data_IF_917004836048
#
_entry.id   IF_917004836048
#
_cell.length_a   1.000
_cell.length_b   1.000
_cell.length_c   1.000
_cell.angle_alpha   90.00
_cell.angle_beta   90.00
_cell.angle_gamma   90.00
#
_symmetry.space_group_name_H-M   'P 1'
#
loop_
_entity.id
_entity.type
_entity.pdbx_description
1 polymer ?
#
# COMPACT_ATOMS: atom_id res chain seq x y z
N UNK A 1 36.96 12.26 24.68
CA UNK A 1 36.94 10.72 24.90
C UNK A 1 36.02 10.12 23.80
N UNK A 2 36.34 9.87 22.76
CA UNK A 2 35.96 8.60 23.02
C UNK A 2 34.82 7.70 23.23
N UNK A 3 34.49 6.94 22.10
CA UNK A 3 34.20 6.33 20.83
C UNK A 3 32.92 5.96 20.32
N UNK A 4 33.23 5.75 18.69
CA UNK A 4 31.85 5.35 17.96
C UNK A 4 32.08 3.40 18.02
N UNK A 5 30.67 2.97 17.49
CA UNK A 5 30.63 1.64 16.66
C UNK A 5 29.71 1.52 16.66
N UNK A 6 28.83 1.21 15.36
CA UNK A 6 29.01 1.08 14.06
C UNK A 6 29.67 -0.68 13.81
N UNK A 7 28.20 -1.11 13.84
CA UNK A 7 28.41 -2.43 13.20
C UNK A 7 28.10 -2.68 11.35
N UNK A 8 29.24 -2.70 10.59
CA UNK A 8 29.37 -2.92 9.30
C UNK A 8 28.52 -4.84 9.14
N UNK A 9 27.91 -4.95 8.67
CA UNK A 9 27.66 -6.20 7.75
C UNK A 9 28.56 -6.35 6.92
N UNK A 10 29.37 -7.61 6.81
CA UNK A 10 30.36 -7.64 5.89
C UNK A 10 29.80 -8.81 5.08
N UNK A 11 30.01 -8.35 3.39
CA UNK A 11 30.09 -9.82 2.59
C UNK A 11 30.54 -10.24 2.45
N UNK A 12 30.00 -11.79 2.65
CA UNK A 12 30.88 -13.28 2.65
C UNK A 12 30.17 -14.10 1.48
N UNK A 13 30.61 -14.00 0.15
CA UNK A 13 30.53 -14.98 -0.45
C UNK A 13 31.26 -16.52 -0.78
N UNK A 14 30.59 -17.29 -0.33
CA UNK A 14 31.19 -18.54 -0.54
C UNK A 14 30.17 -19.62 -1.15
N UNK A 15 30.65 -19.97 -2.28
CA UNK A 15 30.26 -21.33 -3.46
C UNK A 15 28.89 -22.27 -2.85
N UNK A 16 28.43 -22.31 -3.92
CA UNK A 16 27.50 -23.60 -3.86
C UNK A 16 27.74 -24.42 -2.54
N UNK A 17 26.59 -24.83 -2.13
CA UNK A 17 25.23 -25.47 -1.87
C UNK A 17 24.32 -25.92 -1.82
N UNK A 18 23.92 -27.04 -2.46
CA UNK A 18 22.49 -27.45 -2.64
C UNK A 18 21.75 -26.75 -1.87
N UNK A 19 20.62 -25.93 -2.54
CA UNK A 19 19.29 -25.37 -1.28
C UNK A 19 18.11 -26.83 -1.60
N UNK A 20 18.47 -27.83 -0.40
CA UNK A 20 16.86 -28.25 -0.10
C UNK A 20 15.97 -27.47 0.08
N UNK A 21 15.35 -27.51 -0.97
CA UNK A 21 13.59 -27.03 -0.85
C UNK A 21 13.03 -27.95 0.11
N UNK A 22 13.23 -27.76 1.65
CA UNK A 22 12.74 -28.03 2.58
C UNK A 22 11.06 -27.99 1.90
N UNK A 23 10.25 -28.83 1.87
CA UNK A 23 8.66 -28.70 1.59
C UNK A 23 7.78 -28.28 3.24
N UNK A 24 7.65 -27.21 3.34
CA UNK A 24 7.29 -26.92 4.44
C UNK A 24 5.70 -27.13 4.08
N UNK A 25 5.09 -28.05 4.60
CA UNK A 25 3.12 -27.93 4.29
C UNK A 25 2.78 -26.64 5.11
N UNK A 26 1.93 -25.95 4.06
CA UNK A 26 1.39 -24.68 4.40
C UNK A 26 0.78 -24.73 5.88
N UNK A 27 0.94 -24.03 6.69
CA UNK A 27 0.25 -23.87 8.29
C UNK A 27 -1.41 -23.84 7.64
N UNK A 28 -1.80 -24.22 8.77
CA UNK A 28 -3.25 -24.37 8.95
C UNK A 28 -4.04 -23.12 8.29
N UNK A 29 -3.87 -22.21 9.11
CA UNK A 29 -4.17 -20.21 8.79
C UNK A 29 -3.88 -19.95 7.74
N UNK A 30 -2.70 -20.49 6.87
CA UNK A 30 -2.60 -19.97 4.99
C UNK A 30 -3.21 -20.86 4.41
N UNK A 31 -3.61 -22.58 4.47
CA UNK A 31 -4.49 -22.88 4.01
C UNK A 31 -6.03 -22.47 4.14
N UNK A 32 -6.50 -21.60 5.40
CA UNK A 32 -7.91 -21.15 5.49
C UNK A 32 -7.86 -19.74 4.80
N UNK A 33 -7.04 -19.25 4.47
CA UNK A 33 -6.17 -18.44 3.73
C UNK A 33 -6.67 -18.24 2.31
N UNK A 34 -6.05 -19.27 1.99
CA UNK A 34 -6.06 -20.07 0.37
C UNK A 34 -7.32 -20.01 -0.06
N UNK A 35 -8.12 -21.02 0.50
CA UNK A 35 -9.57 -21.92 0.44
C UNK A 35 -10.06 -20.70 0.53
N UNK A 36 -10.58 -19.88 1.38
CA UNK A 36 -11.07 -18.68 1.55
C UNK A 36 -10.53 -18.09 -0.08
N UNK A 37 -9.66 -17.42 -0.16
CA UNK A 37 -9.65 -16.65 -1.61
C UNK A 37 -10.23 -17.55 -2.99
N UNK A 38 -10.02 -18.69 -3.01
CA UNK A 38 -10.51 -19.60 -3.98
C UNK A 38 -11.92 -19.61 -3.64
N UNK A 39 -12.73 -19.55 -2.57
CA UNK A 39 -14.22 -19.90 -2.63
C UNK A 39 -15.09 -18.18 -2.63
N UNK A 40 -14.65 -17.66 -2.55
CA UNK A 40 -14.74 -15.85 -2.66
C UNK A 40 -14.58 -15.77 -4.33
N UNK A 41 -13.71 -16.48 -5.13
CA UNK A 41 -13.58 -16.12 -6.34
C UNK A 41 -14.36 -16.83 -7.20
N UNK A 42 -14.64 -18.36 -6.65
CA UNK A 42 -15.80 -18.52 -7.49
C UNK A 42 -17.08 -18.59 -7.31
N UNK A 43 -17.26 -17.83 -6.15
CA UNK A 43 -18.64 -16.87 -6.10
C UNK A 43 -18.80 -16.57 -6.85
N UNK A 44 -17.55 -14.84 -7.12
CA UNK A 44 -17.88 -14.02 -8.32
C UNK A 44 -18.06 -14.64 -9.10
N UNK A 45 -17.45 -15.84 -9.84
CA UNK A 45 -17.44 -16.24 -11.00
C UNK A 45 -18.62 -16.46 -11.52
N UNK A 46 -19.60 -17.08 -10.33
CA UNK A 46 -20.87 -17.78 -10.42
C UNK A 46 -22.09 -16.78 -10.64
N UNK A 47 -21.76 -16.00 -9.58
CA UNK A 47 -22.68 -14.82 -9.68
C UNK A 47 -22.74 -14.16 -10.98
N UNK A 48 -21.47 -13.88 -11.78
CA UNK A 48 -21.33 -13.05 -12.85
C UNK A 48 -21.68 -14.51 -14.18
N UNK A 49 -22.15 -15.39 -13.93
CA UNK A 49 -22.78 -16.23 -14.64
C UNK A 49 -24.40 -16.62 -14.39
N UNK A 50 -24.71 -16.01 -14.00
CA UNK A 50 -26.38 -15.78 -13.13
C UNK A 50 -26.74 -17.32 -12.34
N UNK A 51 -25.42 -18.03 -12.41
CA UNK A 51 -25.87 -19.18 -11.61
C UNK A 51 -25.75 -19.15 -9.93
N UNK A 52 -27.00 -19.03 -9.58
CA UNK A 52 -27.47 -18.28 -8.42
C UNK A 52 -27.28 -19.65 -7.29
N UNK A 53 -27.70 -21.04 -7.74
CA UNK A 53 -27.76 -22.52 -7.30
C UNK A 53 -26.02 -22.61 -6.52
N UNK A 54 -25.03 -22.66 -7.73
CA UNK A 54 -23.73 -22.68 -7.09
C UNK A 54 -22.90 -21.32 -6.55
N UNK A 55 -23.72 -20.49 -6.75
CA UNK A 55 -23.51 -19.44 -5.81
C UNK A 55 -23.91 -19.49 -3.91
N UNK A 56 -25.07 -20.23 -3.87
CA UNK A 56 -25.46 -20.44 -2.62
C UNK A 56 -24.94 -21.27 -2.08
N UNK A 57 -24.56 -22.70 -2.56
CA UNK A 57 -23.72 -23.58 -2.08
C UNK A 57 -22.00 -23.28 -1.70
N UNK A 58 -21.46 -22.27 -2.79
CA UNK A 58 -19.96 -22.07 -2.57
C UNK A 58 -20.19 -20.88 -1.47
N UNK A 59 -21.67 -20.00 -1.12
CA UNK A 59 -21.65 -19.18 -0.41
C UNK A 59 -22.03 -19.74 1.50
N UNK A 60 -22.22 -21.36 1.59
CA UNK A 60 -22.42 -21.91 2.63
C UNK A 60 -21.31 -22.51 2.93
N UNK A 61 -20.29 -22.96 2.22
CA UNK A 61 -19.00 -23.43 2.45
C UNK A 61 -18.08 -22.42 2.64
N UNK A 62 -18.16 -21.56 2.33
CA UNK A 62 -17.42 -19.94 2.90
C UNK A 62 -17.90 -19.54 4.43
N UNK A 63 -19.07 -19.69 4.48
CA UNK A 63 -19.78 -19.43 6.40
C UNK A 63 -19.42 -20.91 6.98
N UNK A 64 -18.93 -21.81 6.34
CA UNK A 64 -18.34 -22.97 7.46
C UNK A 64 -17.37 -23.05 7.67
N UNK A 65 -16.49 -22.33 6.33
CA UNK A 65 -14.83 -22.18 6.48
C UNK A 65 -14.55 -20.76 7.53
N UNK A 66 -15.72 -19.78 7.52
CA UNK A 66 -15.49 -18.54 8.32
C UNK A 66 -16.06 -18.69 9.68
N UNK A 67 -16.35 -20.30 10.29
CA UNK A 67 -16.84 -20.40 11.23
C UNK A 67 -15.66 -21.00 11.89
N UNK A 68 -14.71 -21.54 11.12
CA UNK A 68 -13.86 -22.81 11.61
C UNK A 68 -12.39 -21.48 11.78
N UNK A 69 -12.43 -20.39 10.72
CA UNK A 69 -10.52 -19.46 10.64
C UNK A 69 -11.07 -18.70 11.95
N UNK A 70 -10.09 -18.81 12.65
CA UNK A 70 -9.78 -17.99 13.95
C UNK A 70 -9.44 -16.56 13.85
N UNK A 71 -8.83 -16.31 12.11
CA UNK A 71 -8.47 -14.88 12.03
C UNK A 71 -9.73 -14.19 11.27
N UNK A 72 -10.61 -14.84 10.83
CA UNK A 72 -11.54 -14.40 10.94
C UNK A 72 -12.65 -13.94 11.87
N UNK A 73 -12.70 -15.12 12.72
CA UNK A 73 -13.33 -14.67 13.89
C UNK A 73 -12.42 -13.67 14.32
N UNK A 74 -11.40 -13.29 15.03
CA UNK A 74 -10.83 -11.71 15.59
C UNK A 74 -10.98 -10.88 14.81
N UNK A 75 -11.15 -10.81 13.61
CA UNK A 75 -11.47 -9.92 12.62
C UNK A 75 -12.62 -9.40 12.80
N UNK A 76 -13.74 -10.30 13.07
CA UNK A 76 -15.00 -9.60 13.33
C UNK A 76 -15.29 -9.68 14.67
N UNK A 77 -14.66 -9.97 15.82
CA UNK A 77 -14.69 -8.94 17.23
C UNK A 77 -14.26 -8.20 17.22
N UNK A 78 -12.58 -7.90 16.89
CA UNK A 78 -12.34 -6.78 16.35
C UNK A 78 -13.37 -5.51 15.81
N UNK A 79 -14.31 -5.61 14.93
CA UNK A 79 -14.85 -4.94 13.79
C UNK A 79 -16.18 -4.48 14.53
N UNK A 80 -16.55 -5.49 15.36
CA UNK A 80 -17.72 -5.46 16.16
C UNK A 80 -16.95 -4.51 17.73
N UNK A 81 -15.91 -4.90 18.49
CA UNK A 81 -15.49 -3.50 19.56
C UNK A 81 -15.35 -2.04 18.52
N UNK A 82 -14.86 -2.06 17.79
CA UNK A 82 -14.61 -0.71 17.24
C UNK A 82 -16.05 0.27 16.92
N UNK A 83 -17.07 -0.38 16.40
CA UNK A 83 -18.67 -0.72 16.56
C UNK A 83 -18.96 -0.03 17.45
N UNK A 84 -18.83 -1.06 18.11
CA UNK A 84 -19.30 -0.49 19.57
C UNK A 84 -18.50 0.59 20.73
N UNK A 85 -17.14 0.74 20.29
CA UNK A 85 -16.52 2.07 20.42
C UNK A 85 -15.49 1.27 21.85
N UNK A 86 -15.61 -0.07 21.91
CA UNK A 86 -14.68 -0.39 23.06
C UNK A 86 -13.52 -0.87 22.54
N UNK A 87 -13.13 0.29 22.36
CA UNK A 87 -11.37 0.32 22.59
C UNK A 87 -10.14 -0.58 22.91
N UNK A 88 -10.55 -0.34 23.82
CA UNK A 88 -9.68 -1.54 25.17
C UNK A 88 -9.63 -2.86 24.25
N UNK A 89 -10.76 -3.08 23.79
CA UNK A 89 -11.04 -4.82 23.64
C UNK A 89 -10.66 -4.78 22.08
N UNK A 90 -10.66 -4.06 21.58
CA UNK A 90 -10.52 -4.09 20.06
C UNK A 90 -8.59 -3.63 20.13
N UNK A 91 -7.88 -3.58 20.92
CA UNK A 91 -6.50 -3.27 21.10
C UNK A 91 -5.78 -4.50 21.13
N UNK A 92 -6.91 -5.40 22.15
CA UNK A 92 -6.47 -6.77 22.24
C UNK A 92 -6.38 -7.41 21.13
N UNK A 93 -7.65 -7.68 21.10
CA UNK A 93 -7.74 -8.30 19.46
C UNK A 93 -7.11 -8.12 18.38
N UNK A 94 -6.43 -6.54 18.05
CA UNK A 94 -5.57 -6.43 17.25
C UNK A 94 -4.62 -6.70 17.23
N UNK A 95 -4.00 -7.08 18.80
CA UNK A 95 -2.52 -7.47 18.94
C UNK A 95 -2.37 -8.88 18.44
N UNK A 96 -3.58 -9.95 19.17
CA UNK A 96 -3.91 -11.41 18.76
C UNK A 96 -4.02 -11.26 17.20
N UNK A 97 -4.61 -10.63 16.35
CA UNK A 97 -4.48 -10.71 15.09
C UNK A 97 -2.83 -11.14 14.52
N UNK A 98 -2.41 -9.63 14.61
CA UNK A 98 -1.07 -9.84 14.86
C UNK A 98 -0.04 -10.80 14.85
N UNK A 99 -0.30 -11.77 15.67
CA UNK A 99 0.52 -12.73 16.20
C UNK A 99 -0.60 -14.18 15.04
N UNK A 100 -1.44 -13.65 15.17
CA UNK A 100 -1.78 -14.81 13.51
C UNK A 100 -1.51 -14.60 12.82
N UNK A 101 -0.92 -13.13 12.37
CA UNK A 101 -0.47 -12.62 11.19
C UNK A 101 1.34 -12.81 10.62
N UNK A 102 1.60 -12.99 11.94
CA UNK A 102 3.04 -13.54 12.30
C UNK A 102 3.19 -15.10 12.13
N UNK A 103 2.01 -16.33 11.77
CA UNK A 103 2.45 -17.62 11.52
C UNK A 103 1.69 -17.54 10.79
N UNK A 104 1.47 -16.77 9.54
CA UNK A 104 1.13 -17.04 8.37
C UNK A 104 2.01 -17.10 7.33
N UNK A 105 3.23 -16.57 8.17
CA UNK A 105 4.43 -16.38 7.41
C UNK A 105 4.58 -15.00 6.53
N UNK A 106 5.70 -14.64 5.90
CA UNK A 106 5.59 -13.71 4.74
C UNK A 106 4.65 -14.42 3.65
N UNK A 107 3.49 -13.75 3.73
CA UNK A 107 2.42 -14.09 2.77
C UNK A 107 3.23 -13.54 1.17
N UNK A 108 3.13 -14.58 0.03
CA UNK A 108 3.74 -13.78 -1.12
C UNK A 108 2.29 -12.85 -0.94
N UNK A 109 2.21 -11.29 -0.80
CA UNK A 109 1.78 -10.42 -1.12
C UNK A 109 1.16 -10.77 -2.75
N UNK A 110 0.76 -11.58 -3.02
CA UNK A 110 -0.01 -11.67 -4.24
C UNK A 110 -1.64 -11.04 -3.65
N UNK A 111 -1.17 -9.55 -3.37
CA UNK A 111 -2.47 -8.37 -3.13
C UNK A 111 -2.75 -8.56 -5.01
N UNK A 112 -4.50 -8.78 -5.35
CA UNK A 112 -4.51 -8.79 -6.79
C UNK A 112 -4.07 -7.28 -7.37
N UNK A 113 -2.17 -7.85 -7.85
CA UNK A 113 -1.94 -6.56 -9.05
C UNK A 113 -2.78 -6.62 -10.11
N UNK A 114 -3.79 -6.99 -10.25
CA UNK A 114 -5.31 -6.49 -11.25
C UNK A 114 -5.74 -5.18 -11.28
N UNK A 115 -5.61 -4.76 -9.63
CA UNK A 115 -6.16 -3.02 -9.01
C UNK A 115 -4.92 -2.40 -9.00
N UNK A 116 -4.15 -2.82 -9.75
CA UNK A 116 -3.17 -1.30 -9.70
C UNK A 116 -2.81 -0.56 -10.68
N UNK A 117 -2.51 0.57 -10.11
CA UNK A 117 -1.82 1.31 -12.10
C UNK A 117 -0.77 2.02 -11.11
N UNK A 118 0.09 2.37 -11.70
CA UNK A 118 1.33 3.16 -11.75
C UNK A 118 1.78 4.79 -12.51
N UNK A 119 2.82 5.35 -12.07
CA UNK A 119 3.11 6.07 -12.92
C UNK A 119 4.90 6.31 -12.29
N UNK A 120 5.04 6.90 -13.40
CA UNK A 120 6.75 7.02 -12.97
C UNK A 120 7.95 8.14 -13.70
N UNK A 121 7.95 9.31 -12.95
CA UNK A 121 8.88 9.91 -13.62
C UNK A 121 9.94 10.42 -13.33
N UNK A 122 10.22 11.10 -14.09
CA UNK A 122 12.03 11.78 -13.24
C UNK A 122 11.78 13.57 -13.94
N UNK A 123 12.77 14.14 -12.98
CA UNK A 123 12.71 15.33 -12.87
C UNK A 123 13.90 16.09 -12.18
N UNK A 124 14.80 16.90 -12.92
CA UNK A 124 15.80 17.19 -12.51
C UNK A 124 16.72 16.33 -11.96
N UNK A 125 16.81 14.62 -12.30
CA UNK A 125 17.32 13.48 -11.36
C UNK A 125 16.64 13.23 -10.27
N UNK A 126 15.50 13.77 -9.57
CA UNK A 126 14.51 13.59 -8.70
C UNK A 126 13.55 12.59 -9.51
N UNK A 127 13.94 11.26 -9.17
CA UNK A 127 12.40 10.11 -9.59
C UNK A 127 11.67 10.35 -8.53
N UNK A 128 10.11 10.32 -9.43
CA UNK A 128 8.91 9.86 -8.22
C UNK A 128 8.08 8.63 -8.96
N UNK A 129 7.85 7.63 -8.07
CA UNK A 129 7.49 6.53 -8.47
C UNK A 129 6.20 6.58 -8.01
N UNK A 130 5.25 6.19 -8.29
CA UNK A 130 3.72 5.92 -7.69
C UNK A 130 2.84 4.85 -7.95
N UNK A 131 2.41 4.00 -6.67
CA UNK A 131 1.64 2.93 -7.01
C UNK A 131 -0.06 3.09 -6.51
N UNK A 132 -0.89 3.07 -7.04
CA UNK A 132 -2.61 3.18 -6.50
C UNK A 132 -2.63 1.87 -6.35
N UNK A 133 -3.83 1.87 -5.14
CA UNK A 133 -4.27 0.64 -5.30
C UNK A 133 -5.91 0.63 -5.17
N UNK A 134 -7.08 0.11 -5.15
CA UNK A 134 -8.24 0.35 -4.71
C UNK A 134 -8.96 -0.57 -3.57
N UNK A 135 -9.39 0.28 -2.73
CA UNK A 135 -9.62 -0.48 -1.15
C UNK A 135 -11.26 -1.02 -1.63
N UNK A 136 -11.59 -2.02 -1.92
CA UNK A 136 -12.61 -2.66 -1.62
C UNK A 136 -13.74 -2.28 0.04
N UNK A 137 -12.76 -2.95 0.73
CA UNK A 137 -13.24 -3.00 2.22
C UNK A 137 -13.62 -1.80 2.87
N UNK A 138 -12.78 -0.58 2.76
CA UNK A 138 -13.08 0.88 2.71
C UNK A 138 -14.08 1.43 1.62
N UNK A 139 -14.51 0.91 0.65
CA UNK A 139 -15.29 1.60 -0.36
C UNK A 139 -16.91 1.26 -0.32
N UNK A 140 -18.21 2.14 -0.65
CA UNK A 140 -19.15 1.54 -0.72
C UNK A 140 -19.62 2.02 -2.01
N UNK A 141 -19.14 1.65 -3.37
CA UNK A 141 -19.83 1.83 -4.14
C UNK A 141 -21.38 1.98 -4.88
N UNK A 142 -21.90 1.57 -4.03
CA UNK A 142 -23.78 2.01 -3.73
C UNK A 142 -24.07 3.22 -3.54
N UNK A 143 -23.02 3.97 -2.22
CA UNK A 143 -22.82 5.06 -1.61
C UNK A 143 -22.37 5.95 -2.69
N UNK A 144 -21.47 5.67 -4.21
CA UNK A 144 -20.72 6.74 -4.57
C UNK A 144 -19.48 7.18 -3.81
N UNK A 145 -18.91 5.69 -2.47
CA UNK A 145 -17.64 6.29 -2.11
C UNK A 145 -16.49 5.40 -2.83
N UNK A 146 -15.75 5.85 -2.99
CA UNK A 146 -14.54 4.91 -3.90
C UNK A 146 -13.25 5.54 -3.01
N UNK A 147 -12.30 4.41 -2.33
CA UNK A 147 -11.19 4.39 -1.37
C UNK A 147 -10.20 4.27 -2.62
N UNK A 148 -8.85 4.58 -2.89
CA UNK A 148 -7.65 4.10 -3.23
C UNK A 148 -6.30 4.59 -2.37
N UNK A 149 -5.38 3.37 -1.95
CA UNK A 149 -4.46 4.00 -1.17
C UNK A 149 -3.25 4.19 -2.78
N UNK A 150 -2.18 5.08 -1.77
CA UNK A 150 -1.19 4.89 -2.79
C UNK A 150 0.16 4.85 -1.88
N UNK A 151 1.17 4.42 -2.73
CA UNK A 151 2.42 4.48 -2.32
C UNK A 151 3.03 5.23 -3.17
N UNK A 152 4.04 6.34 -2.57
CA UNK A 152 4.93 7.05 -3.31
C UNK A 152 6.66 7.05 -3.25
N UNK A 153 7.44 6.83 -3.75
CA UNK A 153 8.73 6.65 -3.56
C UNK A 153 9.30 7.74 -4.15
N UNK A 154 10.23 8.53 -3.73
CA UNK A 154 10.76 9.44 -4.36
C UNK A 154 12.33 9.18 -4.21
N UNK A 155 13.05 9.50 -5.37
CA UNK A 155 14.45 9.22 -5.34
C UNK A 155 15.18 9.91 -5.60
N UNK A 156 16.59 10.57 -4.92
CA UNK A 156 17.33 11.37 -5.48
C UNK A 156 18.45 10.43 -6.46
N UNK A 157 18.50 10.88 -7.47
CA UNK A 157 19.38 10.32 -8.59
C UNK A 157 20.43 11.14 -9.25
N UNK A 158 20.51 12.35 -8.39
CA UNK A 158 21.00 13.54 -8.92
C UNK A 158 22.52 13.44 -7.89
N UNK A 159 23.17 14.68 -8.44
CA UNK A 159 24.99 14.85 -7.35
C UNK A 159 24.60 15.70 -6.66
N UNK A 160 23.55 16.44 -5.69
CA UNK A 160 23.34 17.24 -5.12
C UNK A 160 22.14 16.84 -4.24
N UNK A 161 22.02 17.26 -3.04
CA UNK A 161 21.42 17.30 -1.62
C UNK A 161 20.24 17.95 -2.03
N UNK A 162 18.74 17.32 -1.76
CA UNK A 162 17.62 17.78 -1.67
C UNK A 162 16.63 17.65 -0.94
N UNK A 163 15.61 18.78 -0.45
CA UNK A 163 14.73 18.53 0.28
C UNK A 163 13.94 18.61 -0.09
N UNK A 164 12.41 17.63 -0.23
CA UNK A 164 11.33 18.03 -0.15
C UNK A 164 10.21 18.95 0.76
N UNK A 165 9.93 20.19 0.12
CA UNK A 165 9.33 21.17 1.39
C UNK A 165 7.99 21.38 0.89
N UNK A 166 7.45 21.47 -0.12
CA UNK A 166 5.98 21.35 -0.18
C UNK A 166 5.51 20.36 -1.31
N UNK A 167 3.98 19.89 -1.49
CA UNK A 167 3.19 19.05 -2.02
C UNK A 167 2.33 19.97 -3.30
N UNK A 168 2.30 19.66 -4.44
CA UNK A 168 0.77 20.31 -4.74
C UNK A 168 0.51 18.86 -5.72
N UNK A 169 -0.67 18.68 -5.23
CA UNK A 169 -2.01 17.90 -6.25
C UNK A 169 -2.93 18.24 -6.72
N UNK A 170 -3.29 17.65 -7.68
CA UNK A 170 -4.55 17.64 -8.53
C UNK A 170 -5.44 16.69 -8.89
N UNK A 171 -6.08 16.53 -8.78
CA UNK A 171 -7.15 15.44 -8.85
C UNK A 171 -7.98 15.62 -8.94
N UNK A 172 -8.25 14.67 -10.07
CA UNK A 172 -9.57 14.62 -11.27
C UNK A 172 -10.52 13.47 -11.34
N UNK A 173 -12.06 13.91 -10.85
CA UNK A 173 -12.59 12.61 -11.11
C UNK A 173 -13.09 12.22 -12.15
N UNK A 174 -13.75 11.20 -12.38
CA UNK A 174 -14.56 11.18 -13.94
C UNK A 174 -15.81 11.73 -14.43
N UNK A 175 -15.94 12.74 -13.64
CA UNK A 175 -17.11 13.69 -13.75
C UNK A 175 -16.45 14.98 -14.55
N UNK A 176 -15.09 15.12 -14.50
CA UNK A 176 -14.77 16.25 -14.38
C UNK A 176 -13.87 17.45 -13.13
N UNK A 177 -14.94 16.57 -12.33
CA UNK A 177 -14.29 17.55 -11.16
C UNK A 177 -13.18 17.71 -10.53
N UNK A 178 -12.42 18.98 -10.83
CA UNK A 178 -11.29 19.37 -10.03
C UNK A 178 -10.75 19.31 -8.41
N UNK A 179 -10.32 19.17 -7.53
CA UNK A 179 -9.90 19.17 -6.92
C UNK A 179 -8.13 19.59 -6.49
N UNK A 180 -7.60 20.61 -5.69
CA UNK A 180 -6.46 20.75 -5.48
C UNK A 180 -5.97 20.85 -3.90
N UNK A 181 -4.77 19.85 -3.71
CA UNK A 181 -4.66 19.83 -2.60
C UNK A 181 -2.80 20.37 -2.44
N UNK A 182 -3.00 21.28 -1.59
CA UNK A 182 -1.76 22.17 -1.29
C UNK A 182 -1.20 21.90 -0.03
N UNK A 183 0.06 21.60 -0.10
CA UNK A 183 0.90 21.95 1.75
C UNK A 183 2.20 21.90 1.94
N UNK A 184 2.53 21.59 3.27
CA UNK A 184 4.38 21.89 3.40
C UNK A 184 4.22 20.47 3.75
N UNK A 185 5.72 19.77 2.99
CA UNK A 185 6.21 18.73 3.23
C UNK A 185 5.09 17.49 2.48
N UNK A 186 5.20 16.18 2.82
CA UNK A 186 4.22 14.96 2.70
C UNK A 186 3.95 14.10 3.68
N UNK A 187 3.23 13.50 4.86
CA UNK A 187 2.86 12.76 5.64
C UNK A 187 3.46 13.37 6.94
N UNK A 188 3.36 14.86 7.23
CA UNK A 188 4.23 15.55 7.90
C UNK A 188 5.34 15.93 8.37
N UNK A 189 6.27 15.05 7.31
CA UNK A 189 7.54 15.51 6.87
C UNK A 189 8.30 16.15 5.73
N UNK A 190 9.30 16.68 5.90
CA UNK A 190 9.89 17.50 4.70
C UNK A 190 11.74 17.08 4.75
N UNK A 191 11.34 15.66 4.04
CA UNK A 191 12.54 15.04 3.77
C UNK A 191 13.96 15.69 2.94
N UNK A 192 14.98 15.33 3.92
CA UNK A 192 16.56 15.51 3.07
C UNK A 192 17.41 14.32 2.23
N UNK A 193 17.08 14.54 0.82
CA UNK A 193 17.66 13.18 0.24
C UNK A 193 18.61 13.72 -0.23
N UNK A 194 20.09 12.90 -0.05
CA UNK A 194 21.05 12.58 -0.18
C UNK A 194 21.29 11.83 -1.78
N UNK A 195 22.37 12.40 -2.62
CA UNK A 195 22.65 11.57 -3.78
C UNK A 195 22.31 9.99 -3.53
N UNK A 196 21.71 8.84 -4.42
CA UNK A 196 21.02 8.16 -4.53
C UNK A 196 20.22 7.39 -3.54
N UNK A 197 19.76 8.38 -2.40
CA UNK A 197 18.45 8.04 -1.25
C UNK A 197 17.24 8.21 -1.59
N UNK A 198 16.23 7.21 -1.03
CA UNK A 198 14.74 7.32 -1.02
C UNK A 198 14.43 8.10 0.30
N UNK A 199 13.10 8.29 -0.11
CA UNK A 199 12.14 8.70 0.97
C UNK A 199 10.68 7.78 0.25
N UNK A 200 10.15 6.80 1.28
CA UNK A 200 8.77 6.28 1.12
C UNK A 200 7.55 6.81 1.53
N UNK A 201 6.49 6.86 1.58
CA UNK A 201 5.56 7.15 2.04
C UNK A 201 3.85 6.59 1.78
N UNK A 202 3.28 6.05 2.78
CA UNK A 202 1.57 5.96 1.79
C UNK A 202 1.08 6.92 2.64
N UNK A 203 -0.65 6.78 1.47
CA UNK A 203 -1.11 8.25 1.57
C UNK A 203 -3.08 7.20 0.71
N UNK A 204 -3.91 8.29 1.07
CA UNK A 204 -4.90 7.54 0.08
C UNK A 204 -5.72 8.74 -0.14
N UNK A 205 -6.60 8.69 -1.46
CA UNK A 205 -7.21 9.36 -2.02
C UNK A 205 -8.44 8.98 -2.35
N UNK A 206 -9.77 9.46 -1.16
CA UNK A 206 -11.55 9.31 -1.75
C UNK A 206 -11.49 10.16 -2.81
N UNK A 207 -12.59 8.77 -3.28
CA UNK A 207 -12.95 9.80 -4.89
C UNK A 207 -14.68 9.55 -4.75
N UNK A 208 -15.48 10.06 -5.28
CA UNK A 208 -17.00 9.96 -5.49
C UNK A 208 -17.39 9.28 -6.71
N UNK A 209 -15.84 8.94 -7.62
CA UNK A 209 -16.27 7.86 -8.75
C UNK A 209 -15.74 7.07 -8.46
N UNK A 210 -15.84 6.04 -9.59
CA UNK A 210 -15.09 4.07 -9.53
C UNK A 210 -13.68 4.68 -10.37
N UNK A 211 -13.30 5.79 -11.02
CA UNK A 211 -12.17 6.16 -12.00
C UNK A 211 -11.54 7.67 -11.88
N UNK A 212 -10.42 7.93 -11.82
CA UNK A 212 -10.52 9.10 -11.59
C UNK A 212 -8.67 9.11 -12.11
N UNK A 213 -8.22 10.48 -11.36
CA UNK A 213 -6.19 10.91 -11.81
C UNK A 213 -5.72 11.19 -10.67
N UNK A 214 -4.46 11.55 -10.90
CA UNK A 214 -4.19 12.29 -10.08
C UNK A 214 -2.67 12.37 -10.68
N UNK A 215 -2.50 14.49 -10.37
CA UNK A 215 -0.81 14.62 -11.22
C UNK A 215 -0.72 15.48 -10.47
N UNK A 216 0.54 15.96 -10.14
CA UNK A 216 0.87 17.46 -9.62
C UNK A 216 2.54 17.64 -9.37
N UNK A 217 3.29 18.22 -8.25
CA UNK A 217 4.30 18.48 -8.13
C UNK A 217 4.67 18.66 -6.80
N UNK A 218 6.30 17.91 -6.42
CA UNK A 218 6.92 18.24 -5.36
C UNK A 218 7.76 19.52 -5.51
N UNK A 219 7.85 20.27 -4.30
CA UNK A 219 8.54 21.89 -4.65
C UNK A 219 9.75 21.18 -4.24
N UNK A 220 11.21 21.16 -4.50
CA UNK A 220 12.11 20.67 -4.11
C UNK A 220 12.98 21.93 -3.88
N UNK A 221 14.04 21.64 -2.94
CA UNK A 221 14.81 23.05 -2.32
C UNK A 221 16.29 22.12 -2.50
N UNK A 222 17.20 22.78 -3.39
CA UNK A 222 18.51 22.09 -3.72
C UNK A 222 19.73 22.56 -2.43
N UNK A 223 20.23 22.33 -1.58
CA UNK A 223 20.65 22.45 -0.29
C UNK A 223 22.55 22.49 -0.84
N UNK A 224 22.94 23.23 -0.34
CA UNK A 224 24.68 22.96 -0.25
C UNK A 224 25.15 21.99 0.40
N UNK A 225 26.27 21.43 -0.38
CA UNK A 225 26.79 20.17 0.39
C UNK A 225 27.97 20.87 1.95
N UNK A 226 28.19 22.25 1.54
CA UNK A 226 29.52 22.44 2.15
C UNK A 226 28.77 23.44 3.86
N UNK A 227 27.77 23.81 3.68
CA UNK A 227 27.24 24.75 4.94
C UNK A 227 25.46 23.90 5.16
N UNK A 228 24.39 23.50 4.03
CA UNK A 228 23.55 23.21 4.22
C UNK A 228 22.71 24.37 3.73
N UNK A 229 23.01 25.67 3.28
CA UNK A 229 21.97 26.28 2.93
C UNK A 229 21.03 26.27 1.89
N UNK A 230 20.03 26.75 1.41
CA UNK A 230 19.50 26.65 0.48
C UNK A 230 20.12 27.33 -0.67
N UNK A 231 19.76 26.80 -2.06
CA UNK A 231 20.89 27.40 -3.44
C UNK A 231 19.86 27.78 -4.24
N UNK A 232 18.78 26.83 -4.81
CA UNK A 232 17.81 27.13 -5.96
C UNK A 232 16.74 26.13 -5.48
N UNK A 233 15.78 26.49 -5.86
CA UNK A 233 14.68 25.24 -6.16
C UNK A 233 13.89 24.91 -7.88
N UNK A 234 13.35 23.52 -7.18
CA UNK A 234 12.76 23.35 -8.76
C UNK A 234 11.47 22.39 -7.80
N UNK A 235 10.71 22.48 -9.53
CA UNK A 235 9.19 21.50 -9.41
C UNK A 235 9.33 20.27 -10.01
N UNK A 236 9.73 18.92 -9.13
CA UNK A 236 9.87 17.70 -9.19
C UNK A 236 8.24 17.37 -9.57
N UNK A 237 8.31 16.87 -10.72
CA UNK A 237 6.80 16.84 -11.69
C UNK A 237 6.51 15.28 -10.95
N UNK A 238 5.28 15.26 -10.53
CA UNK A 238 4.14 13.95 -10.39
C UNK A 238 3.45 13.74 -11.94
N UNK A 239 3.70 12.41 -12.34
CA UNK A 239 2.96 12.75 -13.63
C UNK A 239 2.06 11.98 -13.19
N UNK A 240 1.31 11.73 -13.83
CA UNK A 240 -0.58 11.11 -14.38
C UNK A 240 -0.40 9.98 -13.70
N UNK A 241 -1.18 9.75 -12.51
CA UNK A 241 -1.47 8.18 -12.26
C UNK A 241 -2.95 8.26 -12.55
N UNK A 242 -3.19 6.84 -12.89
CA UNK A 242 -4.85 6.94 -12.86
C UNK A 242 -5.06 6.11 -11.49
N UNK A 243 -6.39 6.63 -11.43
CA UNK A 243 -7.21 5.47 -10.36
C UNK A 243 -8.13 4.89 -10.41
N UNK A 244 -8.05 3.95 -10.73
CA UNK A 244 -9.38 3.36 -11.07
C UNK A 244 -9.27 1.95 -10.20
N UNK A 245 -10.75 1.24 -10.36
CA UNK A 245 -11.57 0.11 -9.86
C UNK A 245 -11.36 -1.12 -10.50
N UNK A 246 -10.74 -0.84 -11.74
CA UNK A 246 -10.67 -1.96 -12.58
C UNK A 246 -8.98 -1.79 -13.09
N UNK A 247 -7.76 -2.73 -12.31
CA UNK A 247 -6.64 -2.48 -12.58
C UNK A 247 -6.34 -2.37 -14.47
N UNK A 248 -4.84 -1.63 -15.19
CA UNK A 248 -5.18 -1.34 -16.16
C UNK A 248 -3.58 -1.68 -16.58
#
# INVERSE_FOLDING_TARGET
MNTRLCVSRRTVRLRGSRVYTSQQSPSTLSQYATTRKSLIKAIDLAVKKEDYASAALLKRDLEALNTEDPYYALTMQLQECINEERFQEAAKHKAELKALELQLGPQPVEEDVSLQCSSNTVTNGVRVQIESTYRPLESSPTLGQYFFSYHVKVTNESDKVVQLRQRHWVIRDSTGKKEEVRGPGVVGKQPILLPGKSFEYDSACPLTTPVGSMEGEFQMWILSEDDGQFKDQFGARIDRLKLSMTGS
#
